data_IF_545183293411
#
_entry.id   IF_545183293411
#
_cell.length_a   1.000
_cell.length_b   1.000
_cell.length_c   1.000
_cell.angle_alpha   90.00
_cell.angle_beta   90.00
_cell.angle_gamma   90.00
#
_symmetry.space_group_name_H-M   'P 1'
#
loop_
_entity.id
_entity.type
_entity.pdbx_description
1 polymer ?
#
# COMPACT_ATOMS: atom_id res chain seq x y z
N UNK A 1 -14.17 25.87 17.92
CA UNK A 1 -13.52 25.06 18.69
C UNK A 1 -13.56 23.80 18.69
N UNK A 2 -14.54 23.50 18.71
CA UNK A 2 -15.23 21.96 19.03
C UNK A 2 -14.80 21.12 17.46
N UNK A 3 -14.61 21.85 16.71
CA UNK A 3 -15.01 21.30 14.84
C UNK A 3 -13.34 20.84 14.70
N UNK A 4 -12.39 22.00 15.49
CA UNK A 4 -11.03 21.97 15.05
C UNK A 4 -10.38 20.79 16.29
N UNK A 5 -11.15 20.83 17.06
CA UNK A 5 -10.69 19.46 18.05
C UNK A 5 -10.66 17.83 17.25
N UNK A 6 -12.15 17.76 16.69
CA UNK A 6 -12.40 16.51 16.05
C UNK A 6 -11.51 16.15 14.72
N UNK A 7 -11.24 17.27 14.37
CA UNK A 7 -10.51 17.06 13.12
C UNK A 7 -9.00 16.38 13.35
N UNK A 8 -8.19 17.87 14.47
CA UNK A 8 -6.97 17.14 14.88
C UNK A 8 -7.28 15.57 15.40
N UNK A 9 -7.81 15.19 15.75
CA UNK A 9 -7.94 13.76 17.04
C UNK A 9 -8.44 12.75 15.74
N UNK A 10 -9.12 12.55 14.61
CA UNK A 10 -9.20 12.10 13.79
C UNK A 10 -7.83 11.87 13.21
N UNK A 11 -7.49 12.92 12.73
CA UNK A 11 -6.05 12.96 11.55
C UNK A 11 -5.14 11.91 12.52
N UNK A 12 -4.76 12.31 13.88
CA UNK A 12 -4.04 11.97 14.98
C UNK A 12 -4.20 10.28 14.87
N UNK A 13 -5.35 9.56 15.05
CA UNK A 13 -5.90 7.93 14.75
C UNK A 13 -5.33 7.78 13.51
N UNK A 14 -5.31 8.15 12.78
CA UNK A 14 -4.62 7.79 11.08
C UNK A 14 -3.54 7.89 10.92
N UNK A 15 -2.62 9.24 11.69
CA UNK A 15 -1.34 9.09 11.62
C UNK A 15 -1.07 7.76 12.36
N UNK A 16 -1.47 7.35 13.84
CA UNK A 16 -1.06 6.12 14.47
C UNK A 16 -1.03 5.00 13.23
N UNK A 17 -2.57 4.95 13.14
CA UNK A 17 -2.33 3.53 12.45
C UNK A 17 -1.73 3.52 11.01
N UNK A 18 -1.27 4.49 10.13
CA UNK A 18 -0.25 4.82 9.63
C UNK A 18 0.75 4.16 9.64
N UNK A 19 1.52 4.30 11.10
CA UNK A 19 2.50 4.33 11.33
C UNK A 19 3.01 2.85 11.74
N UNK A 20 2.02 2.15 12.31
CA UNK A 20 1.70 1.01 12.35
C UNK A 20 2.24 -0.61 11.24
N UNK A 21 1.46 0.23 10.32
CA UNK A 21 0.69 -0.23 8.79
C UNK A 21 2.44 -0.30 8.25
N UNK A 22 2.88 0.89 8.28
CA UNK A 22 4.40 1.07 7.66
C UNK A 22 5.36 0.75 8.99
N UNK A 23 5.32 0.48 9.60
CA UNK A 23 6.40 -0.10 10.69
C UNK A 23 6.28 -1.66 10.19
N UNK A 24 4.94 -2.39 10.10
CA UNK A 24 5.01 -3.66 9.80
C UNK A 24 5.08 -3.88 8.23
N UNK A 25 5.59 -3.22 7.22
CA UNK A 25 5.36 -2.86 6.18
C UNK A 25 7.63 -2.79 5.84
N UNK A 26 7.70 -2.38 6.63
CA UNK A 26 9.18 -1.95 6.81
C UNK A 26 9.41 -3.15 6.94
N UNK A 27 9.53 -3.78 8.23
CA UNK A 27 9.99 -4.87 8.37
C UNK A 27 9.85 -6.19 7.74
N UNK A 28 8.51 -6.29 7.17
CA UNK A 28 8.33 -7.14 6.07
C UNK A 28 8.22 -6.69 4.47
N UNK A 29 8.93 -6.33 4.00
CA UNK A 29 9.06 -5.50 2.84
C UNK A 29 8.07 -5.61 1.29
N UNK A 30 8.34 -7.22 1.28
CA UNK A 30 7.39 -7.95 0.40
C UNK A 30 6.97 -8.70 0.87
N UNK A 31 5.79 -8.47 1.66
CA UNK A 31 4.75 -9.36 2.88
C UNK A 31 5.81 -10.67 3.40
N UNK A 32 6.94 -10.03 3.28
CA UNK A 32 7.68 -12.07 3.99
C UNK A 32 8.02 -12.76 2.88
N UNK A 33 7.71 -12.29 1.32
CA UNK A 33 7.79 -13.14 0.29
C UNK A 33 9.51 -12.69 -0.23
N UNK A 34 9.68 -13.11 -1.10
CA UNK A 34 11.12 -13.18 -2.14
C UNK A 34 10.88 -11.78 -3.25
N UNK A 35 11.82 -10.87 -2.51
CA UNK A 35 11.04 -10.01 -3.84
C UNK A 35 11.36 -9.73 -4.95
N UNK A 36 10.02 -9.78 -6.13
CA UNK A 36 10.16 -9.19 -6.75
C UNK A 36 10.28 -7.76 -8.07
N UNK A 37 11.35 -7.96 -9.14
CA UNK A 37 11.87 -6.45 -9.18
C UNK A 37 11.08 -6.63 -10.83
N UNK A 38 10.68 -7.64 -11.79
CA UNK A 38 10.68 -7.35 -13.11
C UNK A 38 9.00 -6.55 -12.98
N UNK A 39 9.12 -5.64 -12.68
CA UNK A 39 7.70 -4.77 -13.09
C UNK A 39 6.36 -5.32 -13.30
N UNK A 40 6.28 -6.02 -12.57
CA UNK A 40 4.99 -7.19 -12.94
C UNK A 40 4.82 -8.08 -14.23
N UNK A 41 5.84 -7.95 -14.83
CA UNK A 41 5.74 -8.64 -16.14
C UNK A 41 5.83 -10.30 -15.82
N UNK A 42 4.48 -10.94 -16.48
CA UNK A 42 4.67 -12.22 -16.94
C UNK A 42 5.81 -12.99 -16.58
N UNK A 43 6.34 -13.88 -15.84
CA UNK A 43 8.14 -14.43 -15.58
C UNK A 43 7.25 -15.65 -16.66
N UNK A 44 8.49 -15.86 -17.31
CA UNK A 44 8.45 -16.84 -18.69
C UNK A 44 7.70 -18.35 -17.86
N UNK A 45 7.27 -19.17 -18.57
CA UNK A 45 6.98 -20.30 -18.13
C UNK A 45 5.78 -20.64 -17.18
N UNK A 46 4.90 -19.26 -16.73
CA UNK A 46 4.11 -19.18 -15.78
C UNK A 46 2.75 -19.01 -16.42
N UNK A 47 1.74 -19.08 -15.30
CA UNK A 47 0.20 -19.03 -15.65
C UNK A 47 -0.76 -18.14 -15.04
N UNK A 48 -1.51 -17.25 -16.01
CA UNK A 48 -1.97 -16.25 -15.14
C UNK A 48 -3.01 -16.75 -14.28
N UNK A 49 -3.64 -16.23 -13.12
CA UNK A 49 -4.85 -16.22 -12.19
C UNK A 49 -5.46 -15.35 -12.26
N UNK A 50 -6.67 -15.84 -12.61
CA UNK A 50 -7.84 -14.42 -12.97
C UNK A 50 -8.58 -14.37 -11.58
N UNK A 51 -9.07 -13.10 -10.72
CA UNK A 51 -9.65 -13.21 -9.97
C UNK A 51 -11.64 -13.49 -10.18
N UNK A 52 -12.30 -13.97 -9.63
CA UNK A 52 -13.52 -14.00 -9.29
C UNK A 52 -14.77 -13.06 -8.98
N UNK A 53 -14.02 -12.15 -8.14
CA UNK A 53 -14.74 -10.53 -7.29
C UNK A 53 -14.02 -9.49 -8.04
N UNK A 54 -14.96 -8.70 -8.20
CA UNK A 54 -14.39 -7.10 -7.98
C UNK A 54 -14.02 -6.42 -6.78
N UNK A 55 -13.05 -5.97 -7.03
CA UNK A 55 -12.94 -4.91 -5.70
C UNK A 55 -11.96 -5.06 -5.24
N UNK A 56 -11.31 -3.85 -4.00
CA UNK A 56 -10.17 -3.71 -3.53
C UNK A 56 -9.26 -5.47 -3.12
N UNK A 57 -7.92 -5.59 -3.05
CA UNK A 57 -7.63 -6.39 -2.25
C UNK A 57 -7.46 -5.94 -0.86
N UNK A 58 -7.91 -6.25 0.00
CA UNK A 58 -7.73 -6.14 1.78
C UNK A 58 -6.34 -6.71 2.08
N UNK A 59 -6.53 -7.94 1.98
CA UNK A 59 -5.67 -8.48 3.16
C UNK A 59 -4.97 -9.87 1.75
N UNK A 60 -3.85 -10.79 2.07
CA UNK A 60 -3.31 -11.62 1.45
C UNK A 60 -3.00 -12.52 2.43
N UNK A 61 -3.39 -13.68 2.89
CA UNK A 61 -2.49 -14.50 4.16
C UNK A 61 -1.67 -14.76 3.48
N UNK A 62 -0.43 -14.86 3.52
CA UNK A 62 0.52 -15.53 3.27
C UNK A 62 1.38 -16.15 3.98
N UNK A 63 0.66 -16.71 5.03
CA UNK A 63 1.01 -18.31 6.35
C UNK A 63 -0.13 -19.23 5.21
N UNK A 64 -0.88 -18.73 4.93
CA UNK A 64 -2.12 -19.55 4.03
C UNK A 64 -1.73 -20.23 2.64
N UNK A 65 -0.80 -19.07 1.71
CA UNK A 65 -0.17 -19.02 1.06
C UNK A 65 0.58 -20.09 1.03
N UNK A 66 1.51 -19.11 1.48
CA UNK A 66 2.59 -20.89 1.62
C UNK A 66 2.43 -22.14 2.35
N UNK A 67 1.57 -22.17 2.83
CA UNK A 67 1.47 -23.40 3.21
C UNK A 67 0.65 -24.63 2.52
N UNK A 68 0.20 -23.71 1.00
CA UNK A 68 -0.57 -24.44 -0.23
C UNK A 68 0.56 -24.72 -0.98
N UNK A 69 2.01 -24.34 -0.92
CA UNK A 69 3.33 -24.47 -1.46
C UNK A 69 4.26 -25.64 -0.94
N UNK A 70 3.77 -25.63 0.46
CA UNK A 70 4.95 -26.30 1.60
C UNK A 70 5.31 -27.61 0.69
N UNK A 71 4.80 -28.30 -0.11
CA UNK A 71 5.23 -29.63 -0.53
C UNK A 71 4.55 -29.64 -2.55
N UNK A 72 4.99 -28.34 -2.93
CA UNK A 72 4.60 -28.05 -3.98
C UNK A 72 5.61 -27.21 -4.55
N UNK A 73 6.71 -27.66 -5.75
CA UNK A 73 7.61 -26.91 -6.35
C UNK A 73 7.28 -25.14 -7.28
N UNK A 74 5.96 -25.57 -7.32
CA UNK A 74 6.00 -24.06 -7.75
C UNK A 74 6.04 -22.37 -6.66
N UNK A 75 6.45 -21.78 -7.83
CA UNK A 75 5.55 -20.41 -7.39
C UNK A 75 5.34 -19.50 -7.66
N UNK A 76 4.76 -18.64 -7.04
CA UNK A 76 3.83 -17.88 -7.04
C UNK A 76 4.14 -16.26 -7.15
N UNK A 77 4.06 -15.53 -8.28
CA UNK A 77 4.35 -14.33 -8.59
C UNK A 77 2.87 -13.60 -8.33
N UNK A 78 3.03 -12.71 -7.26
CA UNK A 78 1.89 -11.62 -6.40
C UNK A 78 1.61 -10.66 -7.30
N UNK A 79 0.48 -10.44 -8.61
CA UNK A 79 0.54 -9.19 -9.40
C UNK A 79 -0.19 -7.84 -8.62
N UNK A 80 -1.64 -8.66 -8.10
CA UNK A 80 -2.51 -7.98 -6.94
C UNK A 80 -1.84 -7.57 -5.60
N UNK A 81 -1.39 -6.32 -4.97
CA UNK A 81 -1.04 -6.41 -3.72
C UNK A 81 -2.47 -5.45 -2.70
N UNK A 82 -2.33 -5.64 -1.51
CA UNK A 82 -2.98 -4.86 -0.39
C UNK A 82 -3.26 -3.72 -1.48
N UNK A 83 -4.46 -2.79 -1.44
CA UNK A 83 -5.14 -1.62 -2.15
C UNK A 83 -5.33 -1.72 -3.82
N UNK A 84 -4.44 -2.83 -4.04
CA UNK A 84 -5.13 -2.92 -5.58
C UNK A 84 -6.46 -3.19 -5.87
N UNK A 85 -7.36 -2.68 -6.78
CA UNK A 85 -8.43 -2.45 -7.69
C UNK A 85 -8.47 -3.93 -8.51
N UNK A 86 -9.08 -5.03 -8.76
CA UNK A 86 -8.77 -6.42 -8.94
C UNK A 86 -10.17 -6.82 -9.79
N UNK A 87 -10.73 -7.08 -10.87
CA UNK A 87 -11.52 -7.24 -11.43
C UNK A 87 -11.14 -8.46 -12.92
N UNK A 88 -11.98 -9.39 -13.19
CA UNK A 88 -11.77 -10.74 -13.72
C UNK A 88 -11.26 -10.41 -15.21
N UNK A 89 -10.67 -9.19 -15.56
CA UNK A 89 -10.15 -9.43 -16.95
C UNK A 89 -8.43 -9.01 -16.56
N UNK A 90 -7.74 -9.40 -15.39
CA UNK A 90 -6.61 -8.77 -15.10
C UNK A 90 -6.05 -9.54 -14.22
N UNK A 91 -4.96 -10.16 -14.19
CA UNK A 91 -4.46 -11.27 -13.16
C UNK A 91 -4.14 -10.57 -12.04
N UNK A 92 -4.79 -11.64 -10.84
CA UNK A 92 -3.93 -11.30 -9.41
C UNK A 92 -2.69 -11.73 -9.05
N UNK A 93 -1.65 -13.09 -9.73
CA UNK A 93 -1.07 -13.69 -9.71
C UNK A 93 -0.51 -14.54 -10.80
N UNK A 94 0.86 -14.90 -11.10
CA UNK A 94 1.22 -15.72 -11.79
C UNK A 94 1.51 -17.02 -11.26
N UNK A 95 1.50 -17.89 -11.73
CA UNK A 95 1.85 -19.75 -11.01
C UNK A 95 2.68 -19.83 -12.03
N UNK A 96 3.53 -20.34 -11.28
CA UNK A 96 5.22 -21.27 -12.06
C UNK A 96 4.54 -22.84 -12.96
N UNK A 97 4.94 -23.31 -13.85
CA UNK A 97 4.65 -23.78 -14.43
C UNK A 97 4.82 -25.70 -13.50
N UNK A 98 3.07 -26.16 -13.28
CA UNK A 98 2.56 -27.45 -13.50
C UNK A 98 1.25 -27.66 -14.16
N UNK A 99 0.96 -28.39 -14.28
CA UNK A 99 -0.45 -29.12 -14.61
C UNK A 99 -1.75 -28.32 -14.07
N UNK A 100 -2.25 -28.01 -14.86
CA UNK A 100 -3.77 -27.20 -14.15
C UNK A 100 -4.40 -28.03 -13.47
N UNK A 101 -4.12 -27.67 -12.16
CA UNK A 101 -4.26 -27.65 -11.03
C UNK A 101 -5.72 -27.34 -10.07
N UNK A 102 -6.38 -27.84 -9.24
CA UNK A 102 -6.98 -27.27 -8.00
C UNK A 102 -6.43 -26.39 -7.02
N UNK A 103 -4.96 -26.24 -7.53
CA UNK A 103 -4.85 -25.28 -6.44
C UNK A 103 -4.68 -23.78 -6.41
N UNK A 104 -4.98 -23.32 -8.41
CA UNK A 104 -5.60 -22.12 -8.34
C UNK A 104 -6.88 -21.17 -8.06
N UNK A 105 -7.71 -22.12 -7.32
CA UNK A 105 -8.68 -22.29 -6.57
C UNK A 105 -8.28 -21.61 -4.99
N UNK A 106 -7.51 -22.68 -4.57
CA UNK A 106 -6.90 -22.00 -3.35
C UNK A 106 -6.77 -21.12 -2.76
N UNK A 107 -5.42 -20.89 -4.01
CA UNK A 107 -4.69 -19.71 -4.10
C UNK A 107 -5.64 -18.11 -3.52
N UNK A 108 -6.51 -18.16 -4.75
CA UNK A 108 -7.43 -17.70 -4.88
C UNK A 108 -8.22 -17.10 -3.20
N UNK A 109 -8.52 -18.00 -2.47
CA UNK A 109 -8.86 -18.12 -1.06
C UNK A 109 -8.10 -17.36 -0.36
N UNK A 110 -6.84 -17.21 -0.50
CA UNK A 110 -5.77 -16.13 -0.25
C UNK A 110 -5.86 -14.91 0.22
N UNK A 111 -6.41 -14.63 -1.27
CA UNK A 111 -6.68 -12.86 -1.53
C UNK A 111 -8.19 -12.82 -1.24
N UNK A 112 -7.78 -11.79 0.09
CA UNK A 112 -9.41 -11.15 0.76
C UNK A 112 -9.46 -9.70 -0.16
N UNK A 113 -11.16 -10.06 -0.73
CA UNK A 113 -11.56 -8.32 -1.27
C UNK A 113 -12.58 -8.12 -0.81
N UNK A 114 -12.61 -6.95 -1.07
CA UNK A 114 -13.41 -6.23 0.10
C UNK A 114 -14.21 -4.75 -1.00
N UNK A 115 -14.87 -4.45 -0.73
CA UNK A 115 -15.51 -2.99 -1.50
C UNK A 115 -14.87 -1.86 -1.08
N UNK A 116 -14.18 -1.82 -0.44
CA UNK A 116 -13.08 -0.72 -0.03
C UNK A 116 -12.02 -0.79 0.66
N UNK A 117 -11.02 -0.12 0.76
CA UNK A 117 -9.96 -0.11 1.29
C UNK A 117 -9.81 -0.05 2.65
N UNK A 118 -8.48 -0.87 2.99
CA UNK A 118 -8.49 -1.03 4.84
C UNK A 118 -6.93 -0.21 4.71
N UNK A 119 -6.78 0.00 6.30
CA UNK A 119 -5.10 -0.12 6.83
C UNK A 119 -4.38 -1.21 6.70
N UNK A 120 -5.23 -2.79 7.29
CA UNK A 120 -4.35 -3.57 7.47
C UNK A 120 -3.42 -3.84 6.98
N UNK A 121 -3.08 -3.87 5.42
CA UNK A 121 -1.75 -4.24 4.77
C UNK A 121 -1.55 -3.19 3.88
N UNK A 122 -2.33 -1.96 3.67
CA UNK A 122 -2.11 -1.19 2.59
C UNK A 122 -1.91 0.19 3.31
N UNK A 123 -0.31 0.64 3.40
CA UNK A 123 0.01 1.75 3.54
C UNK A 123 0.09 2.83 3.10
N UNK A 124 -0.24 2.50 1.81
CA UNK A 124 -0.15 3.87 0.45
C UNK A 124 -1.37 4.38 0.88
N UNK A 125 -2.84 3.07 0.95
CA UNK A 125 -4.36 4.16 1.56
C UNK A 125 -3.89 4.95 2.89
N UNK A 126 -3.30 4.49 3.80
CA UNK A 126 -3.20 5.44 4.68
C UNK A 126 -2.69 6.78 4.26
N UNK A 127 -1.62 6.94 3.29
CA UNK A 127 -1.04 8.18 3.09
C UNK A 127 -2.27 8.46 1.93
N UNK A 128 -3.22 7.95 1.27
CA UNK A 128 -4.39 8.80 0.16
C UNK A 128 -5.19 9.19 1.50
N UNK A 129 -5.61 8.74 2.37
CA UNK A 129 -6.24 9.20 3.35
C UNK A 129 -5.77 10.61 4.38
N UNK A 130 -4.58 10.75 4.44
CA UNK A 130 -3.92 11.59 4.91
C UNK A 130 -3.91 12.95 3.84
N UNK A 131 -3.45 12.73 2.85
CA UNK A 131 -3.67 13.62 1.38
C UNK A 131 -5.23 14.23 1.33
N UNK A 132 -6.09 13.20 1.20
CA UNK A 132 -7.15 13.85 1.32
C UNK A 132 -7.82 14.68 2.71
N UNK A 133 -7.49 14.47 3.71
CA UNK A 133 -7.71 15.74 5.20
C UNK A 133 -7.01 16.78 4.81
N UNK A 134 -5.92 16.63 4.31
CA UNK A 134 -5.09 18.31 3.76
C UNK A 134 -5.71 18.29 2.43
N UNK A 135 -5.74 17.97 1.30
CA UNK A 135 -7.02 18.10 0.55
C UNK A 135 -8.47 19.21 0.88
N UNK A 136 -8.77 18.83 1.74
CA UNK A 136 -10.09 19.03 2.35
C UNK A 136 -10.00 20.11 2.97
N UNK A 137 -8.89 19.91 3.73
CA UNK A 137 -8.42 21.23 4.53
C UNK A 137 -8.25 22.67 3.73
N UNK A 138 -7.59 22.44 2.50
CA UNK A 138 -7.56 23.73 1.57
C UNK A 138 -8.52 23.83 0.62
N UNK A 139 -9.44 23.40 0.05
CA UNK A 139 -10.97 23.32 -0.28
C UNK A 139 -11.75 25.19 0.21
N UNK A 140 -11.59 25.41 -0.85
CA UNK A 140 -12.32 26.63 -1.15
C UNK A 140 -13.80 27.03 -0.10
N UNK A 141 -14.32 25.63 0.30
CA UNK A 141 -15.20 26.19 1.61
C UNK A 141 -14.26 25.72 2.60
N UNK A 142 -13.60 25.36 2.98
CA UNK A 142 -13.03 25.21 4.32
C UNK A 142 -11.73 26.68 4.60
N UNK A 143 -10.84 26.65 3.71
CA UNK A 143 -9.58 27.15 3.34
C UNK A 143 -9.02 27.21 5.11
N UNK A 144 -8.48 26.07 5.10
CA UNK A 144 -8.17 26.39 6.86
C UNK A 144 -6.38 25.69 5.91
N UNK A 145 -5.66 26.66 5.54
CA UNK A 145 -4.17 25.94 5.52
C UNK A 145 -3.56 25.70 6.55
N UNK A 146 -3.28 26.17 8.16
CA UNK A 146 -3.09 25.82 9.12
C UNK A 146 -3.11 23.67 9.13
N UNK A 147 -4.52 23.72 9.06
CA UNK A 147 -4.71 22.05 9.22
C UNK A 147 -4.12 21.18 8.28
N UNK A 148 -3.96 21.32 7.08
CA UNK A 148 -2.89 21.41 5.75
C UNK A 148 -1.49 21.29 6.11
N UNK A 149 -1.03 22.45 6.89
CA UNK A 149 0.27 22.31 7.22
C UNK A 149 0.89 21.08 8.38
N UNK A 150 -0.30 21.04 9.46
CA UNK A 150 -0.08 20.06 10.80
C UNK A 150 -0.10 18.56 9.65
N UNK A 151 -1.12 17.91 8.45
CA UNK A 151 -1.16 17.15 8.08
C UNK A 151 -0.04 16.79 7.22
N UNK A 152 0.58 17.65 6.59
CA UNK A 152 1.60 17.55 6.10
C UNK A 152 2.91 17.27 6.48
N UNK A 153 3.45 17.72 8.07
CA UNK A 153 4.31 17.57 8.94
C UNK A 153 3.63 15.67 9.72
N UNK A 154 2.74 15.15 9.20
CA UNK A 154 2.24 14.26 9.78
C UNK A 154 2.86 13.07 9.01
N UNK A 155 2.48 13.30 7.78
CA UNK A 155 2.78 12.32 6.61
C UNK A 155 4.90 12.47 6.68
N UNK A 156 4.90 13.53 6.80
CA UNK A 156 6.50 13.32 6.77
C UNK A 156 6.72 12.53 7.74
N UNK A 157 6.45 12.57 9.15
CA UNK A 157 6.62 11.56 10.23
C UNK A 157 6.40 10.12 9.86
N UNK A 158 5.63 10.09 9.28
CA UNK A 158 4.97 8.61 8.67
C UNK A 158 6.38 7.73 7.93
N UNK A 159 6.41 8.78 6.94
CA UNK A 159 7.70 8.16 5.74
C UNK A 159 8.91 8.07 6.30
N UNK A 160 9.21 8.97 7.21
CA UNK A 160 10.53 9.02 7.93
C UNK A 160 10.44 7.93 8.91
N UNK A 161 9.64 7.51 9.48
CA UNK A 161 8.95 6.40 10.38
C UNK A 161 9.32 5.07 9.82
N UNK A 162 8.95 5.21 8.18
CA UNK A 162 9.13 4.02 7.38
C UNK A 162 10.53 4.29 6.57
N UNK A 163 11.58 5.03 6.75
CA UNK A 163 12.59 5.21 6.02
C UNK A 163 13.75 4.43 7.57
N UNK A 164 13.55 5.25 8.69
CA UNK A 164 14.11 4.50 9.32
C UNK A 164 13.93 2.92 9.86
N UNK A 165 12.87 2.32 9.91
CA UNK A 165 12.49 1.26 9.89
C UNK A 165 12.71 -0.25 8.99
N UNK A 166 13.58 0.59 7.66
CA UNK A 166 13.59 -0.44 6.80
C UNK A 166 15.07 -0.74 7.32
N UNK A 167 14.91 -2.55 7.15
CA UNK A 167 16.40 -3.24 7.08
C UNK A 167 16.75 -3.45 5.86
N UNK A 168 18.02 -3.47 5.76
CA UNK A 168 19.17 -3.80 4.88
C UNK A 168 19.36 -4.97 4.53
N UNK A 169 18.58 -5.92 5.47
CA UNK A 169 18.80 -7.20 5.38
C UNK A 169 16.89 -7.66 5.28
N UNK A 170 16.78 -8.63 4.30
CA UNK A 170 15.33 -8.81 3.70
C UNK A 170 15.45 -10.13 4.26
N UNK A 171 14.71 -10.39 5.46
CA UNK A 171 14.15 -12.07 5.67
C UNK A 171 13.07 -12.07 4.78
N UNK A 172 13.53 -13.20 4.06
CA UNK A 172 12.63 -14.25 3.31
C UNK A 172 11.60 -15.26 4.08
N UNK A 173 10.40 -14.93 4.45
CA UNK A 173 9.67 -15.76 5.46
C UNK A 173 8.91 -16.82 4.49
N UNK A 174 8.42 -16.81 3.27
CA UNK A 174 8.16 -17.23 2.38
C UNK A 174 8.59 -17.45 0.67
N UNK A 175 9.59 -18.39 0.69
CA UNK A 175 10.49 -18.58 -0.74
C UNK A 175 9.50 -18.61 -1.77
N UNK A 176 8.61 -18.79 -1.60
CA UNK A 176 8.03 -19.84 -3.33
C UNK A 176 7.88 -18.29 -2.99
N UNK A 177 7.02 -17.26 -2.82
CA UNK A 177 6.09 -16.41 -3.34
C UNK A 177 6.74 -15.38 -3.85
N UNK A 178 6.67 -14.46 -4.65
CA UNK A 178 7.42 -13.41 -5.00
C UNK A 178 6.03 -12.20 -5.19
N UNK A 179 7.04 -11.36 -4.37
CA UNK A 179 6.23 -9.78 -3.88
C UNK A 179 7.06 -8.49 -4.75
N UNK A 180 6.32 -7.60 -5.41
CA UNK A 180 7.38 -6.33 -5.87
C UNK A 180 7.51 -5.54 -4.27
N UNK A 181 8.31 -4.95 -4.38
CA UNK A 181 8.40 -4.04 -2.88
C UNK A 181 7.47 -2.85 -3.62
N UNK A 182 7.46 -1.98 -2.19
CA UNK A 182 7.00 -0.59 -2.63
C UNK A 182 7.61 0.46 -2.72
N UNK A 183 7.56 1.37 -3.74
CA UNK A 183 7.90 2.30 -4.33
C UNK A 183 7.80 2.98 -4.22
N UNK A 184 9.20 3.46 -3.37
CA UNK A 184 9.20 5.36 -2.41
C UNK A 184 8.71 6.41 -3.25
N UNK A 185 9.08 6.39 -4.89
CA UNK A 185 8.10 7.50 -5.98
C UNK A 185 6.31 7.29 -5.45
N UNK A 186 6.04 6.16 -5.78
CA UNK A 186 4.65 6.06 -5.32
C UNK A 186 4.32 6.43 -3.90
N UNK A 187 4.70 6.30 -2.56
CA UNK A 187 4.40 6.68 -1.47
C UNK A 187 4.59 8.20 -1.46
N UNK A 188 5.51 9.04 -2.40
CA UNK A 188 5.70 10.28 -2.34
C UNK A 188 4.14 10.71 -3.30
N UNK A 189 4.56 10.13 -4.39
CA UNK A 189 2.97 10.82 -5.30
C UNK A 189 1.53 10.78 -4.22
N UNK A 190 1.48 9.34 -4.11
CA UNK A 190 0.37 9.26 -3.41
C UNK A 190 0.19 10.71 -2.11
N UNK A 191 1.01 11.01 -1.37
CA UNK A 191 0.86 11.85 -0.14
C UNK A 191 1.00 13.32 -0.85
N UNK A 192 2.32 13.38 -1.63
CA UNK A 192 2.84 15.10 -1.93
C UNK A 192 1.74 15.86 -3.39
N UNK A 193 1.24 14.72 -4.17
CA UNK A 193 1.14 15.05 -5.41
C UNK A 193 -0.73 15.71 -5.28
N UNK A 194 -1.26 15.52 -4.77
CA UNK A 194 -2.30 15.85 -4.72
C UNK A 194 -2.48 17.25 -3.91
N UNK A 195 -2.11 17.10 -2.72
CA UNK A 195 -1.63 18.24 -1.76
C UNK A 195 -0.74 19.48 -2.39
N UNK A 196 0.45 19.33 -3.15
CA UNK A 196 0.64 20.22 -3.91
C UNK A 196 -0.12 21.14 -4.98
N UNK A 197 -1.12 19.88 -5.75
CA UNK A 197 -2.11 20.19 -6.42
C UNK A 197 -3.11 21.61 -6.08
N UNK A 198 -3.44 21.00 -5.19
CA UNK A 198 -5.07 21.46 -4.33
C UNK A 198 -4.20 22.97 -2.88
N UNK A 199 -2.96 22.57 -2.97
CA UNK A 199 -2.71 23.75 -2.85
C UNK A 199 -1.51 24.84 -3.33
N UNK A 200 -1.51 24.89 -4.81
CA UNK A 200 -0.60 25.26 -5.88
C UNK A 200 -0.50 26.78 -5.43
N UNK A 201 -2.26 27.73 -5.19
CA UNK A 201 -1.83 28.68 -4.94
C UNK A 201 -1.67 29.74 -3.82
N UNK A 202 -1.44 28.74 -2.95
CA UNK A 202 -0.91 28.93 -1.36
C UNK A 202 0.53 28.83 -1.23
N UNK A 203 1.28 29.99 -0.70
CA UNK A 203 2.83 29.99 -0.73
C UNK A 203 3.35 29.17 0.20
N UNK A 204 2.40 29.16 1.57
CA UNK A 204 2.89 28.66 2.58
C UNK A 204 2.98 26.72 2.55
N UNK A 205 1.97 26.38 1.64
CA UNK A 205 1.68 25.16 1.62
C UNK A 205 3.10 24.57 0.42
N UNK A 206 2.94 25.56 -0.74
CA UNK A 206 4.55 24.83 -1.41
C UNK A 206 5.74 25.24 -0.45
N UNK A 207 5.54 25.98 -0.14
CA UNK A 207 7.30 25.80 1.13
C UNK A 207 6.89 24.57 1.72
N UNK A 208 6.01 24.44 2.39
CA UNK A 208 5.92 23.22 3.35
C UNK A 208 6.06 22.06 2.66
N UNK A 209 5.73 21.32 1.48
CA UNK A 209 5.39 20.64 0.74
C UNK A 209 6.94 20.36 0.17
N UNK A 210 7.56 21.35 -0.01
CA UNK A 210 9.30 21.39 -0.91
C UNK A 210 9.74 21.18 0.58
N UNK A 211 9.88 21.44 1.69
CA UNK A 211 10.63 21.17 3.34
C UNK A 211 10.32 19.58 3.49
N UNK A 212 9.18 19.06 2.76
CA UNK A 212 9.04 17.33 3.08
C UNK A 212 9.64 16.88 2.32
N UNK A 213 9.97 17.32 1.12
CA UNK A 213 10.56 16.30 0.05
C UNK A 213 11.92 16.45 0.17
N UNK A 214 12.40 17.13 1.03
CA UNK A 214 13.88 17.16 1.26
C UNK A 214 14.34 16.67 2.31
#
# INVERSE_FOLDING_TARGET
LTSLGRVGETTAKVEQAAIETFIARARNPCLGGYPWLENNEQPKGTVAVYPKKIGYVEYINMVKLSKLLTNDPRHVYLVAQPGSFIHPSMPVLYLSQGQESSISADLLETIIVSDVRSFAQDPRFCLSVMAEIACRALSPAVNDPGTAIDVIGRGVRILSTYAQNKSDEIEVKYPSVHVAPLQNNDLLEDFFSPVARDGAGMREIQIRVLKGLS
#
